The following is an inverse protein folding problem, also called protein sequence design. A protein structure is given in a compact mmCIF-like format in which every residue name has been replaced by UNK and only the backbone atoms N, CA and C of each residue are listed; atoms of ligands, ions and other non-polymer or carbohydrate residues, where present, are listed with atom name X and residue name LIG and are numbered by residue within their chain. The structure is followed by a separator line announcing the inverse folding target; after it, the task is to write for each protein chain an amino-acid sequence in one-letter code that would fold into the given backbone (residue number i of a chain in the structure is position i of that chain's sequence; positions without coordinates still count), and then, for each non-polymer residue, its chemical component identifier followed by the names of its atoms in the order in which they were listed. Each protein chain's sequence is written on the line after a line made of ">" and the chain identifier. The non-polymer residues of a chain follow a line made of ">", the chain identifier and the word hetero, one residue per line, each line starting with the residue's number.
data_IF_080297022784
#
_entry.id   IF_080297022784
#
_cell.length_a   1.000
_cell.length_b   1.000
_cell.length_c   1.000
_cell.angle_alpha   90.00
_cell.angle_beta   90.00
_cell.angle_gamma   90.00
#
_symmetry.space_group_name_H-M   'P 1'
#
loop_
_entity.id
_entity.type
_entity.pdbx_description
1 polymer ?
#
# COMPACT_ATOMS: atom_id res chain seq x y z
N UNK A 1 16.32 -4.25 17.49
CA UNK A 1 17.70 -3.31 17.04
C UNK A 1 18.86 -4.68 15.85
N UNK A 2 18.96 -5.53 16.33
CA UNK A 2 19.80 -6.65 15.56
C UNK A 2 19.17 -7.37 14.26
N UNK A 3 18.08 -7.50 14.10
CA UNK A 3 17.23 -7.83 13.01
C UNK A 3 17.22 -6.53 11.58
N UNK A 4 17.14 -5.45 12.46
CA UNK A 4 17.50 -3.80 11.39
C UNK A 4 19.21 -4.13 10.99
N UNK A 5 19.82 -3.98 11.59
CA UNK A 5 21.62 -3.85 11.27
C UNK A 5 21.81 -5.13 10.44
N UNK A 6 21.28 -6.38 10.68
CA UNK A 6 21.38 -7.52 10.25
C UNK A 6 21.03 -7.18 8.05
N UNK A 7 19.64 -6.92 8.14
CA UNK A 7 18.89 -6.67 7.09
C UNK A 7 19.90 -5.14 6.39
N UNK A 8 20.19 -4.03 6.80
CA UNK A 8 20.86 -3.12 6.35
C UNK A 8 22.39 -3.43 5.76
N UNK A 9 23.00 -4.44 6.81
CA UNK A 9 24.50 -5.26 6.24
C UNK A 9 23.59 -5.59 4.54
N UNK A 10 23.03 -6.54 4.97
CA UNK A 10 23.08 -7.60 4.35
C UNK A 10 22.31 -6.55 2.68
N UNK A 11 21.59 -5.51 3.25
CA UNK A 11 21.23 -4.48 1.82
C UNK A 11 22.47 -4.05 1.17
N UNK A 12 23.29 -3.53 2.06
CA UNK A 12 24.78 -3.01 1.29
C UNK A 12 25.64 -4.07 0.46
N UNK A 13 25.35 -5.36 0.96
CA UNK A 13 26.13 -6.29 0.42
C UNK A 13 25.02 -6.52 -1.27
N UNK A 14 23.79 -6.26 -1.40
CA UNK A 14 22.83 -6.27 -2.21
C UNK A 14 22.91 -5.40 -3.19
N UNK A 15 23.12 -4.11 -2.80
CA UNK A 15 23.54 -3.33 -3.46
C UNK A 15 24.94 -3.04 -4.62
N UNK A 16 25.46 -3.54 -3.91
CA UNK A 16 27.06 -4.22 -4.30
C UNK A 16 27.06 -5.24 -5.20
N UNK A 17 26.47 -5.93 -5.06
CA UNK A 17 26.43 -6.90 -5.97
C UNK A 17 25.16 -6.66 -7.24
N UNK A 18 24.24 -6.35 -6.93
CA UNK A 18 23.22 -5.79 -8.07
C UNK A 18 22.05 -7.44 -8.66
N UNK A 19 22.34 -7.94 -7.60
CA UNK A 19 21.70 -9.59 -8.36
C UNK A 19 20.21 -9.26 -7.34
N UNK A 20 19.31 -10.05 -7.77
CA UNK A 20 17.90 -10.56 -6.79
C UNK A 20 18.33 -11.25 -5.49
N UNK A 21 17.73 -11.02 -4.42
CA UNK A 21 18.40 -11.65 -3.15
C UNK A 21 17.32 -13.47 -3.28
N UNK A 22 18.16 -14.06 -2.29
CA UNK A 22 17.65 -15.47 -2.47
C UNK A 22 16.76 -15.36 -1.57
N UNK A 23 15.78 -16.74 -1.65
CA UNK A 23 14.70 -16.93 -0.24
C UNK A 23 14.93 -16.74 1.18
N UNK A 24 16.55 -17.09 1.25
CA UNK A 24 17.05 -16.78 2.77
C UNK A 24 17.24 -15.43 3.14
N UNK A 25 18.19 -14.79 2.17
CA UNK A 25 18.31 -13.65 2.12
C UNK A 25 17.33 -12.59 2.11
N UNK A 26 16.17 -12.52 1.30
CA UNK A 26 14.67 -12.25 1.60
C UNK A 26 14.24 -12.15 2.89
N UNK A 27 14.06 -13.48 4.03
CA UNK A 27 14.12 -13.95 5.37
C UNK A 27 14.51 -12.89 5.97
N UNK A 28 16.22 -12.33 5.83
CA UNK A 28 16.47 -11.55 6.69
C UNK A 28 16.14 -10.13 6.28
N UNK A 29 15.80 -9.70 5.08
CA UNK A 29 15.07 -8.44 4.79
C UNK A 29 13.74 -8.12 5.37
N UNK A 30 12.80 -9.26 5.37
CA UNK A 30 11.79 -9.44 5.70
C UNK A 30 11.60 -8.99 7.45
N UNK A 31 12.60 -9.14 8.15
CA UNK A 31 12.69 -8.89 9.53
C UNK A 31 13.05 -7.29 10.08
N UNK A 32 13.32 -6.44 8.74
CA UNK A 32 13.33 -4.71 8.96
C UNK A 32 11.77 -4.58 9.64
N UNK A 33 12.24 -3.78 10.13
CA UNK A 33 11.05 -3.18 11.11
C UNK A 33 10.84 -1.62 11.47
N UNK A 34 11.99 -1.35 10.51
CA UNK A 34 12.06 0.48 10.29
C UNK A 34 12.89 1.05 11.77
N UNK A 35 12.81 2.48 11.77
CA UNK A 35 13.63 3.24 12.44
C UNK A 35 12.57 3.20 14.19
N UNK A 36 11.23 3.52 13.61
CA UNK A 36 10.53 3.56 14.79
C UNK A 36 10.03 2.76 15.44
N UNK A 37 10.54 1.03 15.36
CA UNK A 37 10.89 0.15 16.54
C UNK A 37 11.92 0.12 17.12
N UNK A 38 12.97 1.37 16.91
CA UNK A 38 14.26 1.47 17.53
C UNK A 38 14.72 2.89 17.83
N UNK A 39 14.03 3.68 18.42
CA UNK A 39 14.66 5.16 18.24
C UNK A 39 15.44 5.78 18.97
N UNK A 40 15.78 4.30 20.28
CA UNK A 40 16.86 4.70 21.21
C UNK A 40 18.11 4.35 20.51
N UNK A 41 18.38 3.90 19.80
CA UNK A 41 19.47 3.57 18.98
C UNK A 41 20.58 5.06 18.38
N UNK A 42 19.47 5.71 18.44
CA UNK A 42 19.92 7.19 17.91
C UNK A 42 19.81 8.35 19.25
N UNK A 43 19.59 7.86 20.28
CA UNK A 43 20.07 8.73 21.60
C UNK A 43 21.68 9.01 21.70
N UNK A 44 22.37 9.34 22.11
CA UNK A 44 24.19 9.38 22.23
C UNK A 44 23.82 9.13 23.46
N UNK A 45 23.24 9.56 24.27
CA UNK A 45 23.04 9.30 25.77
C UNK A 45 22.48 8.10 26.47
N UNK A 46 22.22 7.00 25.54
CA UNK A 46 21.59 5.84 25.68
C UNK A 46 22.83 4.96 25.45
N UNK A 47 23.75 4.52 27.14
CA UNK A 47 24.84 3.65 27.06
C UNK A 47 24.58 2.00 26.43
N UNK A 48 23.43 1.62 26.62
CA UNK A 48 23.03 0.51 26.13
C UNK A 48 23.49 -0.12 24.43
N UNK A 49 23.15 1.16 23.36
CA UNK A 49 23.14 1.31 22.17
C UNK A 49 24.84 1.59 21.38
N UNK A 50 25.99 1.36 22.42
CA UNK A 50 26.58 2.13 21.80
C UNK A 50 27.75 1.22 20.61
N UNK A 51 27.68 -0.24 21.01
CA UNK A 51 27.82 -0.90 20.02
C UNK A 51 27.30 -0.92 18.65
N UNK A 52 25.50 -1.00 18.68
CA UNK A 52 24.81 -1.29 17.84
C UNK A 52 25.38 0.16 16.84
N UNK A 53 25.43 1.63 17.39
CA UNK A 53 25.20 2.63 16.88
C UNK A 53 26.52 2.88 16.19
N UNK A 54 27.65 2.30 17.08
CA UNK A 54 28.98 2.33 16.12
C UNK A 54 28.50 1.49 14.73
N UNK A 55 28.03 0.09 14.93
CA UNK A 55 27.38 -0.44 13.65
C UNK A 55 26.80 0.41 12.20
N UNK A 56 25.83 0.88 12.77
CA UNK A 56 24.76 1.79 12.52
C UNK A 56 25.30 2.78 11.77
N UNK A 57 26.57 3.60 12.46
CA UNK A 57 27.52 4.70 11.62
C UNK A 57 28.38 4.55 10.60
N UNK A 58 28.74 2.71 10.60
CA UNK A 58 29.81 2.01 9.30
C UNK A 58 29.00 2.16 8.42
N UNK A 59 27.35 1.62 8.23
CA UNK A 59 26.63 1.24 7.69
C UNK A 59 25.69 2.46 6.58
N UNK A 60 25.77 3.25 7.22
CA UNK A 60 24.74 4.21 6.70
C UNK A 60 26.04 5.90 6.43
N UNK A 61 25.50 6.21 5.33
CA UNK A 61 26.14 7.41 5.22
C UNK A 61 26.08 9.05 6.56
N UNK A 62 26.43 9.75 6.53
CA UNK A 62 26.66 10.59 7.27
C UNK A 62 24.39 10.77 6.89
N UNK A 63 24.58 11.48 5.33
CA UNK A 63 23.12 12.18 4.92
C UNK A 63 21.78 11.10 5.81
N UNK A 64 22.15 9.63 5.18
CA UNK A 64 21.41 8.21 5.39
C UNK A 64 21.26 8.29 7.26
N UNK A 65 21.95 8.28 7.96
CA UNK A 65 22.08 8.30 9.13
C UNK A 65 20.87 9.30 9.88
N UNK A 66 21.74 11.04 9.45
CA UNK A 66 20.34 11.67 10.06
C UNK A 66 19.23 11.92 9.42
N UNK A 67 19.10 11.19 7.91
CA UNK A 67 17.81 11.00 7.49
C UNK A 67 16.93 10.03 8.73
N UNK A 68 17.64 8.61 8.58
CA UNK A 68 16.99 7.74 9.84
C UNK A 68 16.51 8.41 10.83
N UNK A 69 17.44 9.25 11.66
CA UNK A 69 17.31 9.73 12.54
C UNK A 69 15.72 10.72 12.80
N UNK A 70 15.39 11.17 11.80
CA UNK A 70 14.21 12.00 11.52
C UNK A 70 12.85 10.78 11.26
N UNK A 71 13.22 9.97 10.74
CA UNK A 71 12.17 9.18 10.45
C UNK A 71 11.18 8.08 11.11
N UNK A 72 12.47 8.32 12.88
CA UNK A 72 11.63 7.60 13.95
C UNK A 72 10.26 7.66 14.11
N UNK A 73 10.01 9.07 14.18
CA UNK A 73 8.81 9.01 14.96
C UNK A 73 7.26 8.77 13.86
N UNK A 74 7.38 8.42 12.46
CA UNK A 74 6.52 8.04 11.75
C UNK A 74 6.71 6.78 11.46
N UNK A 75 7.36 5.48 11.52
CA UNK A 75 6.84 4.37 11.46
C UNK A 75 6.19 3.15 12.08
N UNK A 76 5.35 3.71 12.14
CA UNK A 76 3.93 2.35 12.82
C UNK A 76 3.98 1.20 11.89
N UNK A 77 4.48 0.40 12.08
CA UNK A 77 3.69 -0.79 11.64
C UNK A 77 2.68 -1.73 11.13
N UNK A 78 1.88 -1.86 10.66
CA UNK A 78 0.49 -2.55 10.63
C UNK A 78 0.42 -3.77 10.46
N UNK A 79 -0.04 -4.18 12.05
CA UNK A 79 -0.14 -5.79 11.61
C UNK A 79 -1.00 -6.56 10.49
N UNK A 80 -0.29 -7.64 10.37
CA UNK A 80 -0.37 -8.48 9.08
C UNK A 80 -1.97 -8.80 9.23
N UNK A 81 -2.33 -9.05 10.38
CA UNK A 81 -3.86 -9.49 10.72
C UNK A 81 -5.05 -8.16 10.07
N UNK A 82 -4.71 -6.88 10.57
CA UNK A 82 -5.31 -6.04 9.94
C UNK A 82 -5.09 -5.59 8.68
N UNK A 83 -3.84 -5.71 7.85
CA UNK A 83 -3.55 -5.69 6.21
C UNK A 83 -4.18 -6.88 5.32
N UNK A 84 -4.85 -8.11 5.81
CA UNK A 84 -5.61 -9.12 5.57
C UNK A 84 -6.63 -8.90 5.78
N UNK A 85 -7.00 -8.26 6.80
CA UNK A 85 -8.42 -7.65 6.92
C UNK A 85 -9.11 -6.94 5.89
N UNK A 86 -7.85 -5.64 5.51
CA UNK A 86 -8.31 -4.85 4.56
C UNK A 86 -8.03 -5.10 3.27
N UNK A 87 -7.36 -6.32 3.15
CA UNK A 87 -7.60 -6.69 1.39
C UNK A 87 -9.34 -7.32 1.64
N UNK A 88 -9.24 -8.20 2.17
CA UNK A 88 -10.41 -9.08 2.67
C UNK A 88 -11.71 -7.97 2.07
N UNK A 89 -11.53 -6.97 3.01
CA UNK A 89 -12.90 -5.93 2.83
C UNK A 89 -12.68 -5.40 1.30
N UNK A 90 -11.85 -5.35 0.56
CA UNK A 90 -11.41 -4.66 -0.67
C UNK A 90 -12.06 -5.87 -1.74
N UNK A 91 -11.84 -7.18 -1.61
CA UNK A 91 -12.41 -8.14 -2.22
C UNK A 91 -13.49 -8.46 -2.10
N UNK A 92 -14.45 -7.70 -0.65
CA UNK A 92 -16.05 -8.20 -0.42
C UNK A 92 -16.61 -6.55 -0.87
N UNK A 93 -16.17 -5.57 -1.49
CA UNK A 93 -16.39 -4.57 -2.16
C UNK A 93 -16.17 -4.56 -4.02
N UNK A 94 -16.01 -5.70 -4.02
CA UNK A 94 -15.81 -6.24 -5.53
C UNK A 94 -14.23 -5.81 -6.41
N UNK A 95 -13.22 -5.57 -5.33
CA UNK A 95 -12.12 -5.38 -5.96
C UNK A 95 -11.60 -6.78 -6.93
N UNK A 96 -11.40 -6.61 -8.18
CA UNK A 96 -10.97 -7.85 -9.45
C UNK A 96 -9.86 -7.74 -9.53
N UNK A 97 -8.58 -7.20 -8.48
CA UNK A 97 -7.64 -6.79 -9.13
C UNK A 97 -7.22 -5.04 -10.34
N UNK A 98 -6.11 -5.28 -10.60
CA UNK A 98 -5.49 -3.90 -11.16
C UNK A 98 -4.65 -3.40 -10.23
N UNK A 99 -4.30 -1.83 -10.89
CA UNK A 99 -2.85 -1.11 -10.71
C UNK A 99 -3.30 -0.44 -8.94
N UNK A 100 -2.33 -1.02 -7.67
CA UNK A 100 -2.57 -0.38 -6.78
C UNK A 100 -1.89 0.41 -6.19
N UNK A 101 -2.36 1.31 -5.61
CA UNK A 101 -1.31 2.51 -5.15
C UNK A 101 -1.07 2.18 -3.20
N UNK A 102 -0.15 2.24 -2.86
CA UNK A 102 0.39 2.11 -1.05
C UNK A 102 1.43 3.67 -1.34
N UNK A 103 0.70 4.52 -0.69
CA UNK A 103 1.37 5.62 -0.10
C UNK A 103 2.07 5.13 0.98
N UNK A 104 3.41 5.88 1.38
CA UNK A 104 4.30 5.67 2.61
C UNK A 104 4.03 3.88 2.91
N UNK A 105 4.61 3.07 1.54
CA UNK A 105 4.61 1.56 1.81
C UNK A 105 5.22 0.99 2.82
N UNK A 106 6.47 1.39 3.44
CA UNK A 106 7.21 1.48 4.35
C UNK A 106 8.52 -0.19 3.44
N UNK A 107 8.12 -0.93 4.40
CA UNK A 107 8.97 -2.07 3.79
C UNK A 107 7.76 -3.10 2.94
N UNK A 108 7.10 -2.61 2.60
CA UNK A 108 5.85 -3.31 1.71
C UNK A 108 4.68 -4.52 2.48
N UNK A 109 4.35 -4.05 3.61
CA UNK A 109 3.20 -4.92 4.04
C UNK A 109 2.03 -5.20 3.14
N UNK A 110 1.95 -4.21 2.70
CA UNK A 110 0.02 -4.35 1.97
C UNK A 110 0.57 -5.03 0.45
N UNK A 111 1.58 -4.65 -0.02
CA UNK A 111 2.56 -5.52 -1.30
C UNK A 111 2.61 -7.15 -0.78
N UNK A 112 3.11 -7.56 0.24
CA UNK A 112 3.54 -8.22 0.63
C UNK A 112 2.56 -9.83 0.82
N UNK A 113 1.20 -8.94 1.47
CA UNK A 113 -0.24 -9.63 1.13
C UNK A 113 -1.43 -9.25 0.01
N UNK A 114 -0.82 -8.77 -0.78
CA UNK A 114 -1.66 -8.48 -2.37
C UNK A 114 -2.14 -9.77 -2.24
N UNK A 115 -3.46 -9.70 -3.08
CA UNK A 115 -4.25 -11.49 -3.40
C UNK A 115 -3.60 -11.56 -4.52
N UNK A 116 -3.39 -12.99 -5.34
CA UNK A 116 -2.91 -13.33 -6.01
C UNK A 116 -4.04 -14.52 -6.73
N UNK A 117 -5.20 -14.46 -6.15
CA UNK A 117 -6.05 -15.23 -6.47
C UNK A 117 -7.54 -14.27 -7.01
N UNK A 118 -7.05 -13.00 -7.95
CA UNK A 118 -8.10 -12.19 -8.67
C UNK A 118 -8.31 -12.45 -9.58
N UNK A 119 -9.30 -12.00 -10.71
CA UNK A 119 -9.68 -12.00 -12.27
C UNK A 119 -9.04 -11.06 -12.56
N UNK A 120 -8.28 -10.31 -12.61
CA UNK A 120 -7.22 -9.71 -13.41
C UNK A 120 -5.82 -9.29 -12.02
N UNK A 121 -4.63 -9.16 -12.36
CA UNK A 121 -3.30 -9.77 -11.00
C UNK A 121 -3.22 -8.21 -10.97
N UNK A 122 -3.17 -7.97 -9.37
CA UNK A 122 -3.08 -6.87 -9.03
C UNK A 122 -1.12 -6.50 -9.35
N UNK A 123 -1.03 -5.66 -9.63
CA UNK A 123 -0.02 -4.51 -9.91
C UNK A 123 0.14 -3.60 -8.59
N UNK A 124 1.46 -3.65 -7.71
CA UNK A 124 1.76 -2.71 -6.95
C UNK A 124 2.30 -1.42 -7.19
N UNK A 125 2.30 -0.45 -7.03
CA UNK A 125 3.14 0.33 -6.58
C UNK A 125 3.21 1.04 -5.43
N UNK A 126 4.20 1.17 -4.75
CA UNK A 126 4.45 1.37 -3.15
C UNK A 126 5.37 3.05 -3.50
N UNK A 127 5.18 3.85 -2.73
CA UNK A 127 5.78 5.26 -2.82
C UNK A 127 6.25 5.24 -1.51
N UNK A 128 7.36 5.49 -0.87
CA UNK A 128 8.30 5.61 0.48
C UNK A 128 9.20 6.86 0.33
N UNK A 129 9.55 7.68 1.15
CA UNK A 129 10.42 8.58 1.38
C UNK A 129 11.66 7.93 2.25
N UNK A 130 11.47 7.43 2.57
CA UNK A 130 13.38 6.67 3.55
C UNK A 130 13.62 6.15 2.68
N UNK A 131 15.00 5.91 2.02
CA UNK A 131 15.53 5.28 1.36
C UNK A 131 15.86 4.17 1.71
N UNK A 132 16.32 3.60 2.84
CA UNK A 132 16.59 2.38 3.19
C UNK A 132 15.40 1.70 3.08
N UNK A 133 14.05 1.99 4.03
CA UNK A 133 13.02 1.35 3.67
C UNK A 133 12.43 1.33 2.69
N UNK A 134 12.75 1.93 1.43
CA UNK A 134 12.04 2.38 -0.16
C UNK A 134 13.33 0.70 -0.44
N UNK A 135 14.69 0.90 -0.52
CA UNK A 135 15.39 -0.10 -1.11
C UNK A 135 15.00 -1.32 -0.55
N UNK A 136 14.61 -1.83 0.83
CA UNK A 136 14.33 -3.10 1.35
C UNK A 136 12.88 -3.85 0.87
N UNK A 137 12.15 -2.76 0.61
CA UNK A 137 10.88 -2.98 0.10
C UNK A 137 11.27 -3.35 -1.67
N UNK A 138 11.69 -2.72 -2.12
CA UNK A 138 12.26 -3.06 -3.50
C UNK A 138 12.84 -4.70 -3.42
N UNK A 139 13.79 -4.76 -2.87
CA UNK A 139 14.63 -6.48 -2.93
C UNK A 139 13.46 -7.06 -2.19
N UNK A 140 12.34 -6.81 -1.57
CA UNK A 140 11.64 -7.88 -0.70
C UNK A 140 10.73 -8.14 -2.17
N UNK A 141 10.01 -7.33 -2.96
CA UNK A 141 9.10 -7.83 -3.14
C UNK A 141 9.31 -7.24 -4.97
N UNK A 142 10.12 -7.90 -5.83
CA UNK A 142 10.17 -7.75 -7.07
C UNK A 142 9.20 -7.44 -8.46
N UNK A 143 8.29 -7.80 -8.29
CA UNK A 143 7.04 -8.22 -8.86
C UNK A 143 6.47 -6.15 -8.51
N UNK A 144 6.47 -5.71 -7.85
CA UNK A 144 6.10 -4.78 -7.24
C UNK A 144 6.78 -3.31 -7.89
N UNK A 145 6.62 -2.28 -8.20
CA UNK A 145 7.03 -1.08 -8.23
C UNK A 145 6.94 -0.33 -7.04
N UNK A 146 8.66 0.07 -6.88
CA UNK A 146 8.50 1.59 -5.23
C UNK A 146 9.60 2.03 -5.53
N UNK A 147 8.68 3.26 -5.43
CA UNK A 147 9.34 4.67 -5.58
C UNK A 147 10.25 5.56 -4.48
N UNK A 148 11.42 5.58 -4.68
CA UNK A 148 11.96 6.58 -3.71
C UNK A 148 11.40 8.04 -4.12
N UNK A 149 10.50 8.84 -3.12
CA UNK A 149 10.03 10.07 -3.26
C UNK A 149 9.19 10.19 -1.99
N UNK A 150 8.50 11.73 -1.77
CA UNK A 150 7.79 12.04 -1.28
C UNK A 150 6.68 11.98 -1.80
N UNK A 151 5.44 11.57 -1.88
CA UNK A 151 4.04 11.12 -1.80
C UNK A 151 3.60 12.66 -2.28
N UNK A 152 4.15 13.41 -1.64
CA UNK A 152 3.70 14.91 -1.94
C UNK A 152 3.79 15.66 -3.23
N UNK A 153 5.03 15.17 -3.76
CA UNK A 153 5.96 14.84 -5.06
C UNK A 153 5.18 14.35 -5.61
N UNK A 154 4.74 12.57 -5.72
CA UNK A 154 3.83 12.18 -6.55
C UNK A 154 3.16 12.64 -7.11
N UNK A 155 3.49 12.27 -8.56
CA UNK A 155 2.42 12.56 -9.70
C UNK A 155 1.25 11.65 -10.03
N UNK A 156 -0.17 11.30 -9.61
CA UNK A 156 -1.06 10.51 -9.60
C UNK A 156 -2.02 10.97 -11.19
N UNK A 157 -1.96 10.34 -12.02
CA UNK A 157 -2.75 10.41 -13.51
C UNK A 157 -4.14 9.81 -13.13
N UNK A 158 -5.06 10.48 -13.50
CA UNK A 158 -6.39 10.22 -13.44
C UNK A 158 -6.78 8.95 -14.09
N UNK A 159 -7.37 8.00 -13.15
CA UNK A 159 -7.43 6.52 -13.68
C UNK A 159 -6.32 5.62 -13.68
N UNK A 160 -5.19 5.91 -13.31
CA UNK A 160 -4.03 5.05 -13.25
C UNK A 160 -3.94 3.56 -12.38
N UNK A 161 -4.73 4.06 -11.40
CA UNK A 161 -5.16 3.00 -10.05
C UNK A 161 -6.50 2.63 -10.05
N UNK A 162 -6.69 1.82 -9.94
CA UNK A 162 -8.16 0.87 -9.48
C UNK A 162 -8.16 0.86 -8.10
N UNK A 163 -7.26 1.05 -7.94
CA UNK A 163 -7.51 0.82 -6.08
C UNK A 163 -6.06 1.57 -5.18
N UNK A 164 -6.43 2.61 -3.97
CA UNK A 164 -5.22 2.60 -3.19
C UNK A 164 -5.42 2.11 -1.71
N UNK A 165 -4.82 1.56 -1.11
CA UNK A 165 -4.39 0.50 0.17
C UNK A 165 -3.29 1.09 0.83
N UNK A 166 -3.35 1.63 2.06
CA UNK A 166 -2.17 1.65 2.95
C UNK A 166 -2.62 1.91 4.50
N UNK A 167 -1.43 2.17 5.39
CA UNK A 167 -1.98 3.13 6.23
C UNK A 167 -1.53 4.69 6.07
N UNK A 168 -1.96 5.31 6.16
CA UNK A 168 -1.80 6.72 5.68
C UNK A 168 -0.43 7.46 7.25
N UNK A 169 0.35 8.27 6.86
CA UNK A 169 1.06 8.60 8.08
C UNK A 169 -0.36 9.42 8.82
N UNK A 170 -0.12 9.36 10.27
CA UNK A 170 -0.58 9.83 11.37
C UNK A 170 0.25 11.68 11.51
N UNK A 171 -0.58 12.54 11.32
CA UNK A 171 0.22 14.21 11.90
C UNK A 171 -0.57 15.00 11.89
N UNK A 172 -0.37 16.30 13.07
CA UNK A 172 -1.39 17.53 12.53
C UNK A 172 -0.20 18.54 11.92
N UNK A 173 0.73 17.93 10.61
CA UNK A 173 1.09 18.98 10.19
C UNK A 173 0.93 18.67 8.55
N UNK A 174 1.49 19.54 7.18
CA UNK A 174 1.02 19.88 6.44
C UNK A 174 2.39 19.15 5.63
N UNK A 175 2.27 19.05 4.70
CA UNK A 175 3.00 18.74 3.01
C UNK A 175 2.73 20.22 1.91
N UNK A 176 3.69 19.83 1.90
CA UNK A 176 3.44 21.00 0.22
C UNK A 176 3.15 20.15 -0.99
N UNK A 177 2.22 20.69 -1.25
CA UNK A 177 1.57 19.98 -2.85
C UNK A 177 0.79 20.64 -3.26
N UNK A 178 0.91 21.34 -4.33
CA UNK A 178 0.60 22.82 -4.88
C UNK A 178 -0.65 22.59 -6.16
N UNK A 179 -0.66 20.97 -6.18
CA UNK A 179 -1.05 20.20 -6.86
C UNK A 179 -2.53 19.54 -6.78
N UNK A 180 -2.12 18.60 -4.97
CA UNK A 180 -3.42 18.16 -4.61
C UNK A 180 -3.66 18.70 -2.81
N UNK A 181 -2.84 19.24 -2.47
CA UNK A 181 -3.30 20.08 -1.62
C UNK A 181 -3.08 21.54 -1.27
N UNK A 182 -4.21 22.42 -2.18
CA UNK A 182 -4.47 23.47 -2.06
C UNK A 182 -5.19 24.00 -0.71
N UNK A 183 -5.72 23.22 0.22
CA UNK A 183 -6.33 23.56 1.04
C UNK A 183 -5.70 23.87 1.98
N UNK A 184 -4.40 22.97 2.37
CA UNK A 184 -3.91 22.68 3.64
C UNK A 184 -3.66 21.90 4.23
N UNK A 185 -4.95 21.00 3.77
CA UNK A 185 -5.06 19.65 4.38
C UNK A 185 -3.94 19.05 5.80
N UNK A 186 -4.54 18.20 6.50
CA UNK A 186 -3.63 17.67 7.10
C UNK A 186 -2.91 16.30 6.82
N UNK A 187 -1.83 16.22 6.73
CA UNK A 187 -0.67 14.99 5.94
C UNK A 187 -2.32 13.65 6.03
N UNK A 188 -2.55 12.96 7.29
CA UNK A 188 -3.45 11.79 6.62
C UNK A 188 -4.82 12.63 5.77
N UNK A 189 -5.25 13.91 5.62
CA UNK A 189 -6.39 13.85 5.02
C UNK A 189 -5.83 14.44 3.37
N UNK A 190 -4.81 15.17 3.48
CA UNK A 190 -4.07 15.26 2.10
C UNK A 190 -3.89 13.98 1.48
N UNK A 191 -3.16 13.00 2.35
CA UNK A 191 -3.11 11.91 1.67
C UNK A 191 -4.55 10.99 1.18
N UNK A 192 -5.62 11.00 2.04
CA UNK A 192 -6.69 10.42 1.41
C UNK A 192 -7.43 11.21 0.24
N UNK A 193 -7.68 12.40 0.14
CA UNK A 193 -7.83 13.24 -0.88
C UNK A 193 -6.91 13.27 -2.34
N UNK A 194 -5.90 13.23 -2.38
CA UNK A 194 -4.71 12.72 -3.00
C UNK A 194 -4.94 11.63 -4.07
N UNK A 195 -5.69 10.59 -2.95
CA UNK A 195 -5.93 8.75 -3.91
C UNK A 195 -7.45 9.24 -4.59
N UNK A 196 -8.24 10.08 -4.22
CA UNK A 196 -9.59 10.14 -4.71
C UNK A 196 -10.04 9.81 -5.95
N UNK A 197 -8.76 10.26 -6.90
CA UNK A 197 -8.98 10.35 -8.21
C UNK A 197 -8.98 8.61 -8.39
N UNK A 198 -8.64 7.49 -8.11
CA UNK A 198 -8.23 6.24 -8.43
C UNK A 198 -9.80 5.86 -8.57
N UNK A 199 -10.10 5.47 -10.02
CA UNK A 199 -11.08 4.88 -10.28
C UNK A 199 -11.08 3.12 -9.66
N UNK A 200 -12.13 3.69 -8.21
CA UNK A 200 -12.44 2.67 -7.87
C UNK A 200 -13.71 2.11 -8.95
N UNK A 201 -13.21 1.00 -9.43
CA UNK A 201 -14.21 0.10 -10.53
C UNK A 201 -15.63 -0.03 -9.18
N UNK A 202 -16.35 0.32 -8.60
CA UNK A 202 -17.89 0.42 -8.30
C UNK A 202 -18.86 0.40 -9.15
N UNK A 203 -18.67 0.33 -10.13
CA UNK A 203 -19.76 0.05 -11.50
C UNK A 203 -20.59 -1.06 -10.80
N UNK A 204 -21.85 -0.42 -9.96
CA UNK A 204 -22.49 -0.86 -9.46
C UNK A 204 -23.24 -1.16 -10.98
N UNK A 205 -23.34 -2.74 -11.57
CA UNK A 205 -24.07 -3.13 -12.73
C UNK A 205 -25.47 -2.56 -12.09
N UNK A 206 -25.68 -1.70 -13.03
CA UNK A 206 -27.08 -0.89 -13.41
C UNK A 206 -27.87 -1.97 -13.88
N UNK A 207 -28.94 -2.33 -13.01
CA UNK A 207 -30.18 -3.50 -14.05
C UNK A 207 -30.32 -2.76 -15.41
N UNK A 208 -30.49 -3.38 -16.16
CA UNK A 208 -30.75 -2.74 -17.81
C UNK A 208 -31.46 -1.99 -17.81
N UNK A 209 -31.66 -0.58 -18.25
CA UNK A 209 -33.00 -0.39 -18.03
C UNK A 209 -34.29 -0.71 -18.77
N UNK A 210 -35.24 -1.30 -18.23
CA UNK A 210 -36.71 -1.70 -18.27
C UNK A 210 -36.98 -1.22 -19.35
N UNK A 211 -37.79 -2.06 -20.06
CA UNK A 211 -38.71 -1.24 -21.48
C UNK A 211 -39.44 0.29 -21.34
N UNK A 212 -39.41 0.88 -22.01
CA UNK A 212 -39.82 2.51 -21.62
C UNK A 212 -41.51 1.82 -21.36
N UNK A 213 -41.81 2.33 -20.50
CA UNK A 213 -43.28 2.10 -19.55
C UNK A 213 -43.96 3.46 -20.66
N UNK A 214 -44.51 2.89 -21.42
CA UNK A 214 -45.72 4.01 -22.20
C UNK A 214 -46.91 3.69 -21.15
N UNK A 215 -46.98 4.56 -20.21
CA UNK A 215 -47.95 5.26 -19.57
C UNK A 215 -49.55 5.18 -20.49
N UNK A 216 -50.55 3.94 -20.41
CA UNK A 216 -52.29 4.20 -20.39
C UNK A 216 -52.60 3.28 -19.26
N UNK A 217 -53.49 3.98 -18.78
CA UNK A 217 -54.25 3.41 -17.17
C UNK A 217 -55.33 2.87 -16.99
N UNK A 218 -54.91 2.40 -15.79
CA UNK A 218 -55.74 1.06 -15.12
C UNK A 218 -57.04 0.84 -15.77
N UNK A 219 -57.58 -0.22 -16.36
CA UNK A 219 -58.81 -0.69 -16.43
C UNK A 219 -58.60 -2.00 -15.60
N UNK A 220 -60.10 -2.17 -14.92
CA UNK A 220 -59.83 -3.63 -14.82
C UNK A 220 -60.56 -4.81 -15.32
N UNK A 221 -60.04 -6.04 -15.32
CA UNK A 221 -60.41 -7.40 -15.47
C UNK A 221 -59.79 -9.11 -15.18
N UNK A 222 -59.77 -9.82 -14.89
CA UNK A 222 -60.36 -10.83 -14.56
C UNK A 222 -58.92 -12.04 -15.19
N UNK A 223 -58.34 -12.79 -14.22
CA UNK A 223 -57.44 -14.16 -14.39
C UNK A 223 -57.03 -14.63 -15.62
N UNK A 224 -56.48 -15.85 -15.74
CA UNK A 224 -55.81 -16.58 -14.31
C UNK A 224 -54.42 -17.41 -14.66
N UNK A 225 -53.97 -18.00 -13.77
CA UNK A 225 -52.72 -18.79 -13.39
C UNK A 225 -52.33 -19.82 -14.48
N UNK A 226 -50.74 -19.66 -14.82
CA UNK A 226 -50.45 -20.75 -15.27
C UNK A 226 -48.73 -21.25 -14.43
N UNK A 227 -48.16 -22.13 -15.12
CA UNK A 227 -47.22 -23.04 -13.43
C UNK A 227 -45.83 -22.94 -14.81
N UNK A 228 -45.08 -23.27 -13.98
CA UNK A 228 -43.58 -24.00 -13.54
C UNK A 228 -42.98 -24.98 -14.70
N UNK A 229 -41.70 -25.25 -14.14
CA UNK A 229 -40.62 -25.92 -14.85
C UNK A 229 -39.80 -25.45 -16.05
N UNK A 230 -38.66 -25.64 -16.19
CA UNK A 230 -37.49 -26.45 -15.57
C UNK A 230 -37.18 -27.00 -16.75
N UNK A 231 -35.83 -27.79 -16.78
CA UNK A 231 -34.57 -28.38 -17.60
C UNK A 231 -33.99 -27.89 -18.83
N UNK A 232 -33.11 -27.76 -19.08
CA UNK A 232 -31.56 -28.68 -19.09
C UNK A 232 -31.75 -29.35 -20.31
N UNK A 233 -30.26 -29.44 -20.86
CA UNK A 233 -30.02 -30.41 -22.05
C UNK A 233 -29.10 -29.63 -23.59
N UNK A 234 -27.74 -29.60 -22.90
CA UNK A 234 -26.89 -30.26 -23.86
C UNK A 234 -26.75 -31.16 -24.97
N UNK A 235 -26.10 -30.93 -26.24
CA UNK A 235 -24.93 -31.84 -25.68
C UNK A 235 -23.44 -30.69 -26.20
#
# INVERSE_FOLDING_TARGET
>A
MRANLDALGLLRVLQSRQTPPTADEQRVLARWSGWGAVPQVFDPRNEEFVAERAELRSLLSVADYAAARRTTLNAHYTDASLVQAMWQGLRELGFAGGNVLEPGCGSGNFIGFAPQDTPVSVHMVGVELDATTEAIAFYLYPDAQVLHESFGDTFIPEGEFDAAVGNVPFGNYRIYDPEYNREGLSIHNHFISKVSPTHVGMDRCSPPPGPPGGGEPHARGDGPIQSCAGEAGAP
#
